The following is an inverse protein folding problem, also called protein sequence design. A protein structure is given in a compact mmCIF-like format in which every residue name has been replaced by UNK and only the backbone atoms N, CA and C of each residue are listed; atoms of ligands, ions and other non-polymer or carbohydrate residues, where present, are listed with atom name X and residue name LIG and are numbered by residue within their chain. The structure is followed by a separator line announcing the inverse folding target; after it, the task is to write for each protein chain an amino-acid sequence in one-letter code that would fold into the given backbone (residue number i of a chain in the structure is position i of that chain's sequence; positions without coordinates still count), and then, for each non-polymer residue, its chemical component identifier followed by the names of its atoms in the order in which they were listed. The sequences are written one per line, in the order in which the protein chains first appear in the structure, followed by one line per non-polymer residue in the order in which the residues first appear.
data_IF_898232904268
#
_entry.id   IF_898232904268
#
_cell.length_a   1.000
_cell.length_b   1.000
_cell.length_c   1.000
_cell.angle_alpha   90.00
_cell.angle_beta   90.00
_cell.angle_gamma   90.00
#
_symmetry.space_group_name_H-M   'P 1'
#
loop_
_entity.id
_entity.type
_entity.pdbx_description
1 polymer ?
#
# COMPACT_ATOMS: atom_id res chain seq x y z
N UNK A 1 -71.02 30.37 -3.39
CA UNK A 1 -71.45 29.41 -4.51
C UNK A 1 -70.23 28.40 -4.77
N UNK A 2 -69.85 27.19 -4.63
CA UNK A 2 -68.82 26.88 -5.38
C UNK A 2 -67.18 26.67 -5.29
N UNK A 3 -66.19 25.53 -5.21
CA UNK A 3 -64.82 25.69 -4.73
C UNK A 3 -64.44 25.26 -5.82
N UNK A 4 -62.92 25.66 -6.47
CA UNK A 4 -61.39 24.39 -6.66
C UNK A 4 -60.19 25.19 -6.35
N UNK A 5 -59.56 24.36 -5.27
CA UNK A 5 -57.78 24.15 -6.23
C UNK A 5 -57.72 23.15 -7.62
N UNK A 6 -56.60 23.68 -8.02
CA UNK A 6 -55.48 22.64 -8.52
C UNK A 6 -54.03 23.60 -9.13
N UNK A 7 -53.39 23.11 -9.11
CA UNK A 7 -51.88 23.25 -9.32
C UNK A 7 -51.80 22.93 -10.83
N UNK A 8 -50.53 23.65 -11.64
CA UNK A 8 -49.64 22.28 -12.29
C UNK A 8 -48.51 23.15 -12.80
N UNK A 9 -46.89 22.97 -12.53
CA UNK A 9 -46.27 24.11 -13.28
C UNK A 9 -45.44 22.46 -13.94
N UNK A 10 -45.25 22.92 -15.56
CA UNK A 10 -44.10 22.41 -16.36
C UNK A 10 -43.57 23.37 -17.50
N UNK A 11 -42.49 23.35 -17.60
CA UNK A 11 -40.93 23.64 -18.22
C UNK A 11 -41.42 23.59 -19.66
N UNK A 12 -41.14 24.89 -20.27
CA UNK A 12 -40.36 25.00 -21.73
C UNK A 12 -39.16 24.37 -22.04
N UNK A 13 -39.09 23.73 -23.36
CA UNK A 13 -37.84 23.03 -23.41
C UNK A 13 -37.46 23.30 -24.87
N UNK A 14 -36.14 24.16 -25.30
CA UNK A 14 -35.99 24.75 -26.63
C UNK A 14 -34.11 24.02 -26.61
N UNK A 15 -33.99 23.52 -27.94
CA UNK A 15 -32.70 23.45 -28.74
C UNK A 15 -31.58 23.57 -28.22
N UNK A 16 -30.33 22.58 -28.45
CA UNK A 16 -29.28 22.82 -29.07
C UNK A 16 -28.91 21.12 -29.56
N UNK A 17 -28.61 21.50 -30.85
CA UNK A 17 -27.76 20.00 -31.99
C UNK A 17 -26.38 19.64 -31.21
N UNK A 18 -25.47 18.94 -32.23
CA UNK A 18 -25.20 17.59 -31.62
C UNK A 18 -23.41 17.87 -31.21
N UNK A 19 -22.24 16.92 -30.83
CA UNK A 19 -21.13 17.49 -30.39
C UNK A 19 -20.20 16.39 -31.50
N UNK A 20 -19.03 17.09 -32.14
CA UNK A 20 -18.56 16.32 -33.10
C UNK A 20 -17.69 14.62 -32.65
N UNK A 21 -18.16 14.03 -33.19
CA UNK A 21 -17.79 12.30 -33.43
C UNK A 21 -16.33 12.79 -33.43
N UNK A 22 -14.95 12.44 -32.45
CA UNK A 22 -13.65 12.10 -32.28
C UNK A 22 -13.35 11.21 -33.08
N UNK A 23 -12.77 11.10 -34.02
CA UNK A 23 -11.75 10.64 -34.63
C UNK A 23 -11.15 9.36 -33.94
N UNK A 24 -11.21 8.39 -33.83
CA UNK A 24 -9.98 7.54 -33.42
C UNK A 24 -9.73 6.36 -34.64
N UNK A 25 -8.31 7.01 -34.60
CA UNK A 25 -7.36 6.75 -35.88
C UNK A 25 -6.75 5.22 -35.60
N UNK A 26 -7.33 4.42 -36.14
CA UNK A 26 -7.26 3.02 -36.34
C UNK A 26 -5.94 3.10 -36.82
N UNK A 27 -4.90 2.40 -35.80
CA UNK A 27 -3.71 1.61 -36.25
C UNK A 27 -3.88 0.72 -37.12
N UNK A 28 -3.59 0.43 -38.20
CA UNK A 28 -3.40 -1.14 -39.01
C UNK A 28 -2.38 -1.93 -38.45
N UNK A 29 -2.60 -2.75 -37.84
CA UNK A 29 -1.38 -4.09 -37.62
C UNK A 29 -1.06 -4.63 -38.89
N UNK A 30 0.13 -4.98 -39.04
CA UNK A 30 0.92 -5.80 -40.30
C UNK A 30 1.42 -7.02 -39.91
N UNK A 31 1.00 -7.84 -39.89
CA UNK A 31 1.46 -9.19 -39.89
C UNK A 31 2.64 -9.37 -40.45
N UNK A 32 3.59 -9.81 -40.03
CA UNK A 32 4.85 -10.75 -40.78
C UNK A 32 5.09 -12.06 -40.39
N UNK A 33 4.69 -12.86 -41.03
CA UNK A 33 4.80 -14.26 -40.87
C UNK A 33 5.86 -14.65 -41.68
N UNK A 34 7.09 -15.80 -41.29
CA UNK A 34 7.87 -16.56 -42.12
C UNK A 34 8.35 -17.28 -41.23
N UNK A 35 8.32 -18.56 -41.66
CA UNK A 35 8.86 -19.60 -40.47
C UNK A 35 10.43 -20.36 -41.31
N UNK A 36 11.03 -20.82 -41.05
CA UNK A 36 12.54 -21.10 -40.72
C UNK A 36 13.65 -21.98 -41.25
N UNK A 37 14.95 -21.93 -41.68
CA UNK A 37 15.59 -23.18 -41.96
C UNK A 37 17.30 -22.94 -41.35
N UNK A 38 17.73 -23.26 -40.67
CA UNK A 38 19.19 -23.57 -39.97
C UNK A 38 20.54 -23.23 -39.66
N UNK A 39 21.10 -23.04 -38.95
CA UNK A 39 22.00 -23.09 -38.12
C UNK A 39 23.51 -22.55 -37.56
N UNK A 40 23.38 -22.23 -36.62
CA UNK A 40 24.74 -22.30 -35.64
C UNK A 40 25.67 -21.51 -35.88
N UNK A 41 26.64 -20.80 -34.64
CA UNK A 41 26.29 -20.77 -33.26
C UNK A 41 26.75 -19.50 -32.70
N UNK A 42 26.40 -18.62 -31.58
CA UNK A 42 27.30 -18.65 -30.46
C UNK A 42 26.55 -17.27 -29.38
N UNK A 43 26.65 -18.26 -27.75
CA UNK A 43 26.20 -17.41 -26.76
C UNK A 43 24.64 -17.63 -26.96
N UNK A 44 24.33 -18.64 -26.05
CA UNK A 44 23.25 -18.34 -24.93
C UNK A 44 22.73 -17.71 -23.76
N UNK A 45 21.59 -17.44 -23.66
CA UNK A 45 21.14 -16.69 -22.33
C UNK A 45 19.80 -16.87 -23.03
N UNK A 46 18.70 -18.33 -22.64
CA UNK A 46 17.79 -18.11 -22.57
C UNK A 46 16.89 -18.42 -21.64
N UNK A 47 15.80 -17.89 -20.82
CA UNK A 47 14.90 -17.71 -20.13
C UNK A 47 14.61 -19.71 -20.08
N UNK A 48 14.22 -20.07 -18.95
CA UNK A 48 13.43 -21.45 -18.76
C UNK A 48 11.92 -21.11 -18.01
N UNK A 49 11.34 -21.29 -18.53
CA UNK A 49 10.28 -21.34 -17.79
C UNK A 49 10.32 -22.81 -17.08
N UNK A 50 9.94 -22.02 -15.09
CA UNK A 50 9.55 -23.27 -14.40
C UNK A 50 8.40 -24.12 -14.06
N UNK A 51 8.68 -24.73 -14.90
CA UNK A 51 7.68 -25.98 -14.20
C UNK A 51 7.84 -26.36 -12.96
N UNK A 52 6.32 -26.44 -11.57
CA UNK A 52 7.01 -26.78 -10.61
C UNK A 52 6.66 -28.44 -10.69
N UNK A 53 7.54 -29.35 -10.09
CA UNK A 53 7.48 -30.77 -9.93
C UNK A 53 8.94 -31.10 -8.34
N UNK A 54 8.38 -31.18 -7.49
CA UNK A 54 9.04 -31.51 -6.36
C UNK A 54 10.00 -32.75 -6.56
N UNK A 55 11.24 -32.60 -5.62
CA UNK A 55 12.61 -33.38 -5.23
C UNK A 55 13.84 -33.05 -6.25
N UNK A 56 14.47 -32.10 -5.65
CA UNK A 56 16.08 -32.92 -5.25
C UNK A 56 16.69 -31.34 -4.48
N UNK A 57 17.22 -31.73 -3.56
CA UNK A 57 17.86 -30.77 -2.57
C UNK A 57 19.45 -30.43 -3.28
N UNK A 58 19.27 -28.65 -2.94
CA UNK A 58 20.72 -28.10 -3.15
C UNK A 58 21.13 -27.48 -1.94
N UNK A 59 22.39 -27.35 -1.84
CA UNK A 59 22.78 -26.71 -0.74
C UNK A 59 22.45 -25.29 -0.09
N UNK A 60 21.74 -24.52 0.55
CA UNK A 60 21.28 -23.37 0.83
C UNK A 60 22.37 -22.62 0.83
N UNK A 61 22.74 -21.43 0.18
CA UNK A 61 23.47 -20.32 0.33
C UNK A 61 23.15 -19.92 1.88
N UNK A 62 23.66 -20.19 3.22
CA UNK A 62 23.02 -19.87 4.25
C UNK A 62 23.72 -18.17 4.12
N UNK A 63 23.33 -16.98 3.49
CA UNK A 63 23.68 -15.76 3.74
C UNK A 63 23.80 -15.84 5.23
N UNK A 64 24.59 -15.85 5.93
CA UNK A 64 24.68 -15.53 7.19
C UNK A 64 25.12 -13.89 7.23
N UNK A 65 24.04 -12.84 7.08
CA UNK A 65 24.05 -11.85 7.32
C UNK A 65 24.36 -11.52 8.71
N UNK A 66 25.47 -10.82 8.78
CA UNK A 66 26.26 -10.27 10.00
C UNK A 66 25.37 -9.30 10.34
N UNK A 67 24.18 -9.46 11.11
CA UNK A 67 23.34 -8.30 11.72
C UNK A 67 24.41 -6.84 11.84
N UNK A 68 24.19 -6.32 11.63
CA UNK A 68 25.14 -4.95 11.80
C UNK A 68 24.15 -3.84 13.18
N UNK A 69 24.32 -3.51 14.04
CA UNK A 69 23.21 -3.41 15.58
C UNK A 69 22.43 -2.38 15.10
N UNK A 70 22.60 -1.60 13.65
CA UNK A 70 21.91 -0.37 13.16
C UNK A 70 21.27 -0.91 11.81
N UNK A 71 20.97 -2.06 11.64
CA UNK A 71 19.87 -2.66 10.68
C UNK A 71 18.42 -2.03 10.82
N UNK A 72 17.77 -1.43 9.66
CA UNK A 72 16.66 -0.96 9.52
C UNK A 72 15.74 -1.86 9.45
N UNK A 73 14.28 -2.24 10.71
CA UNK A 73 14.02 -3.48 11.01
C UNK A 73 12.20 -2.83 10.50
N UNK A 74 12.14 -3.60 9.56
CA UNK A 74 9.95 -3.18 9.65
C UNK A 74 9.12 -4.34 10.18
N UNK A 75 8.58 -3.67 11.10
CA UNK A 75 7.72 -4.82 11.53
C UNK A 75 6.21 -4.49 11.54
N UNK A 76 5.66 -5.64 11.48
CA UNK A 76 3.50 -5.17 11.28
C UNK A 76 3.37 -5.27 12.41
N UNK A 77 2.71 -4.26 13.12
CA UNK A 77 2.22 -3.73 13.82
C UNK A 77 1.01 -3.53 14.12
N UNK A 78 0.07 -3.79 14.71
CA UNK A 78 -1.10 -3.04 15.43
C UNK A 78 -0.85 -1.43 16.12
N UNK A 79 -1.89 -0.38 15.93
CA UNK A 79 -1.39 0.60 16.12
C UNK A 79 -1.15 0.85 17.92
N UNK A 80 -1.72 0.34 18.29
CA UNK A 80 -1.23 -0.12 20.01
C UNK A 80 0.23 -0.80 20.37
N UNK A 81 0.48 -1.75 19.37
CA UNK A 81 1.71 -2.69 19.50
C UNK A 81 2.92 -1.08 18.87
N UNK A 82 2.31 -0.38 18.42
CA UNK A 82 3.45 0.51 16.80
C UNK A 82 3.84 1.68 18.32
N UNK A 83 2.99 1.80 18.81
CA UNK A 83 2.90 2.83 20.07
C UNK A 83 3.94 3.11 20.90
N UNK A 84 3.59 1.01 21.39
CA UNK A 84 4.47 0.55 22.65
C UNK A 84 6.06 0.48 21.99
N UNK A 85 6.21 0.03 21.02
CA UNK A 85 7.45 -0.35 20.24
C UNK A 85 8.60 0.56 19.89
N UNK A 86 7.67 1.96 19.18
CA UNK A 86 8.39 2.99 19.20
C UNK A 86 9.35 4.28 20.16
N UNK A 87 9.03 3.44 21.62
CA UNK A 87 9.74 3.88 22.54
C UNK A 87 11.47 3.51 21.79
N UNK A 88 11.66 2.59 21.41
CA UNK A 88 12.64 1.67 21.06
C UNK A 88 13.44 2.28 19.88
N UNK A 89 13.09 3.03 19.30
CA UNK A 89 13.69 3.95 18.09
C UNK A 89 14.61 4.55 17.96
N UNK A 90 15.10 4.90 19.44
CA UNK A 90 16.83 5.39 20.35
C UNK A 90 17.55 4.57 19.63
N UNK A 91 17.47 3.21 20.13
CA UNK A 91 18.41 2.17 19.94
C UNK A 91 18.53 1.51 19.15
N UNK A 92 16.87 1.43 18.15
CA UNK A 92 16.93 0.56 16.93
C UNK A 92 16.39 1.01 15.92
N UNK A 93 17.05 0.84 14.62
CA UNK A 93 15.88 1.28 13.57
C UNK A 93 14.60 1.03 13.03
N UNK A 94 13.34 1.54 13.35
CA UNK A 94 12.20 0.84 13.62
C UNK A 94 11.44 1.60 12.13
N UNK A 95 10.73 0.82 11.36
CA UNK A 95 10.02 1.06 10.44
C UNK A 95 8.72 0.15 10.70
N UNK A 96 7.36 1.01 10.63
CA UNK A 96 5.87 -0.27 11.11
C UNK A 96 5.12 -0.26 9.52
N UNK A 97 4.65 -1.76 9.20
CA UNK A 97 3.87 -1.54 8.51
C UNK A 97 2.54 -1.73 9.22
N UNK A 98 1.55 -1.19 9.31
CA UNK A 98 0.08 -0.60 9.77
C UNK A 98 -0.89 -1.05 8.81
N UNK A 99 -1.58 -1.93 8.82
CA UNK A 99 -3.16 -2.24 8.35
C UNK A 99 -4.25 -1.63 9.30
N UNK A 100 -5.10 -0.32 8.84
CA UNK A 100 -6.24 0.09 9.43
C UNK A 100 -7.28 0.40 8.43
N UNK A 101 -8.60 0.82 8.87
CA UNK A 101 -9.49 1.60 8.04
C UNK A 101 -9.51 3.03 8.11
N UNK A 102 -9.33 3.70 6.54
CA UNK A 102 -9.35 4.96 6.57
C UNK A 102 -10.55 5.38 7.20
N UNK A 103 -10.31 6.32 8.09
CA UNK A 103 -11.60 7.27 9.34
C UNK A 103 -11.66 8.70 8.84
N UNK A 104 -10.84 9.25 8.25
CA UNK A 104 -11.19 10.79 7.56
C UNK A 104 -10.91 10.62 6.36
N UNK A 105 -11.71 11.70 5.96
CA UNK A 105 -11.24 12.28 4.50
C UNK A 105 -9.89 12.45 4.53
N UNK A 106 -8.96 12.63 3.24
CA UNK A 106 -7.92 13.00 2.99
C UNK A 106 -7.84 15.04 2.91
N UNK A 107 -6.98 15.40 3.88
CA UNK A 107 -6.98 16.65 3.81
C UNK A 107 -5.40 17.39 3.76
N UNK A 108 -5.10 18.34 2.93
CA UNK A 108 -4.07 18.75 1.95
C UNK A 108 -3.26 19.55 3.26
N UNK A 109 -2.15 19.68 3.62
CA UNK A 109 -1.65 20.30 4.31
C UNK A 109 -0.39 21.34 4.07
N UNK A 110 0.54 22.03 4.63
CA UNK A 110 1.87 22.45 3.96
C UNK A 110 2.66 21.61 3.90
N UNK A 111 3.29 22.27 2.34
CA UNK A 111 4.28 21.52 1.78
C UNK A 111 4.22 20.00 1.02
N UNK A 112 3.04 20.37 0.31
CA UNK A 112 2.38 18.79 0.33
C UNK A 112 2.27 17.73 1.02
N UNK A 113 2.15 18.08 2.09
CA UNK A 113 1.56 17.01 2.77
C UNK A 113 0.14 16.86 2.99
N UNK A 114 -0.50 15.30 2.99
CA UNK A 114 -1.51 14.90 3.01
C UNK A 114 -1.69 14.27 4.33
N UNK A 115 -3.12 14.71 5.04
CA UNK A 115 -3.10 14.27 6.38
C UNK A 115 -4.50 13.39 6.70
N UNK A 116 -4.41 12.34 7.62
CA UNK A 116 -5.60 11.78 7.37
C UNK A 116 -5.44 10.61 8.86
N UNK A 117 -6.67 9.78 9.19
CA UNK A 117 -6.86 9.45 10.48
C UNK A 117 -6.75 7.80 10.09
N UNK A 118 -6.09 6.90 10.48
CA UNK A 118 -6.29 5.81 10.28
C UNK A 118 -6.82 4.90 11.68
N UNK A 119 -7.72 3.90 11.12
CA UNK A 119 -8.16 3.27 12.31
C UNK A 119 -7.90 1.92 12.41
N UNK A 120 -7.51 0.66 13.47
CA UNK A 120 -7.49 -0.88 13.35
C UNK A 120 -9.07 -1.20 14.32
N UNK A 121 -9.95 -0.77 14.69
CA UNK A 121 -10.74 -0.92 15.06
C UNK A 121 -10.89 -0.84 17.03
N UNK A 122 -9.30 -0.57 17.58
CA UNK A 122 -9.28 -0.44 18.98
C UNK A 122 -8.47 0.91 19.18
N UNK A 123 -7.71 1.82 18.34
CA UNK A 123 -7.14 2.71 18.28
C UNK A 123 -7.30 3.77 16.76
N UNK A 124 -7.13 4.44 16.80
CA UNK A 124 -6.60 5.45 15.80
C UNK A 124 -5.40 5.99 15.87
N UNK A 125 -4.59 6.42 14.74
CA UNK A 125 -3.60 7.45 14.93
C UNK A 125 -3.66 8.44 13.68
N UNK A 126 -3.06 9.45 13.76
CA UNK A 126 -3.23 10.42 12.87
C UNK A 126 -1.56 10.29 11.68
N UNK A 127 -2.24 9.97 10.71
CA UNK A 127 -1.27 9.68 9.57
C UNK A 127 -0.89 11.41 8.50
N UNK A 128 0.34 11.10 8.37
CA UNK A 128 0.98 12.44 7.09
C UNK A 128 1.80 11.58 6.25
N UNK A 129 1.29 12.35 5.27
CA UNK A 129 2.13 11.51 4.27
C UNK A 129 2.62 12.73 3.14
N UNK A 130 3.93 13.02 2.81
CA UNK A 130 4.48 14.34 1.59
C UNK A 130 4.46 13.86 0.54
N UNK A 131 3.80 14.33 -0.53
CA UNK A 131 3.87 13.72 -1.89
C UNK A 131 5.42 14.77 -2.49
N UNK A 132 6.50 13.95 -2.42
CA UNK A 132 7.49 14.96 -2.89
C UNK A 132 7.92 14.05 -4.05
N UNK A 133 8.22 12.29 -3.97
CA UNK A 133 8.34 12.33 -5.02
C UNK A 133 7.53 11.44 -6.13
N UNK A 134 6.18 11.16 -5.44
CA UNK A 134 5.04 10.28 -5.59
C UNK A 134 3.55 11.37 -4.69
N UNK A 135 2.73 10.79 -5.86
CA UNK A 135 1.20 11.50 -5.25
C UNK A 135 0.73 10.52 -4.18
N UNK A 136 -0.44 10.97 -3.55
CA UNK A 136 -0.57 10.12 -2.44
C UNK A 136 -2.07 9.13 -3.59
N UNK A 137 -2.53 7.51 -3.45
CA UNK A 137 -3.60 7.23 -4.54
C UNK A 137 -4.80 7.74 -3.66
N UNK A 138 -5.78 7.43 -4.56
CA UNK A 138 -7.15 7.81 -3.46
C UNK A 138 -7.55 6.92 -2.91
N UNK A 139 -7.75 7.52 -1.69
CA UNK A 139 -7.81 7.02 -0.88
C UNK A 139 -9.57 6.91 -0.54
N UNK A 140 -10.04 5.75 -0.12
CA UNK A 140 -11.25 5.97 -0.41
C UNK A 140 -11.96 5.62 1.63
N UNK A 141 -12.64 6.34 2.35
CA UNK A 141 -12.56 6.22 3.59
C UNK A 141 -13.86 4.75 3.85
N UNK A 142 -13.46 4.61 4.71
CA UNK A 142 -13.89 2.70 4.88
C UNK A 142 -13.58 1.81 4.68
N UNK A 143 -12.40 2.11 3.96
CA UNK A 143 -11.76 1.01 3.36
C UNK A 143 -10.56 0.49 4.14
N UNK A 144 -9.89 -0.64 3.77
CA UNK A 144 -8.60 -0.83 4.58
C UNK A 144 -7.47 -0.61 3.82
N UNK A 145 -6.56 0.38 4.36
CA UNK A 145 -5.24 0.87 3.39
C UNK A 145 -4.02 -0.05 4.60
N UNK A 146 -3.19 -0.37 3.49
CA UNK A 146 -1.59 -0.51 3.99
C UNK A 146 -0.70 0.84 4.34
N UNK A 147 0.08 1.23 5.25
CA UNK A 147 0.63 1.75 6.05
C UNK A 147 1.74 1.87 6.14
N UNK A 148 3.41 2.24 5.67
CA UNK A 148 4.37 2.28 5.78
C UNK A 148 5.13 3.15 6.59
N UNK A 149 5.46 3.37 7.87
CA UNK A 149 6.37 4.58 8.21
C UNK A 149 6.57 4.31 9.32
N UNK A 150 7.11 5.78 10.08
CA UNK A 150 7.84 6.04 11.05
C UNK A 150 7.05 6.62 12.09
N UNK A 151 6.55 6.11 13.45
CA UNK A 151 5.82 6.44 14.44
C UNK A 151 6.61 7.90 15.52
N UNK A 152 5.83 8.79 15.46
CA UNK A 152 6.41 9.93 16.52
C UNK A 152 6.06 10.21 17.27
N UNK A 153 6.16 9.45 18.90
CA UNK A 153 5.49 9.96 19.44
C UNK A 153 5.39 10.60 20.32
N UNK A 154 6.36 12.10 20.39
CA UNK A 154 5.60 13.19 20.61
C UNK A 154 5.08 14.11 19.93
N UNK A 155 5.06 14.16 18.92
CA UNK A 155 3.74 14.44 18.23
C UNK A 155 2.72 13.51 18.06
N UNK A 156 2.37 12.24 18.35
CA UNK A 156 1.38 11.67 17.80
C UNK A 156 1.11 11.09 15.89
N UNK A 157 2.09 11.34 15.31
CA UNK A 157 1.90 11.17 13.94
C UNK A 157 2.72 10.21 13.36
N UNK A 158 1.85 9.50 12.48
CA UNK A 158 2.60 8.42 11.85
C UNK A 158 2.83 9.03 10.36
N UNK A 159 4.14 9.29 10.35
CA UNK A 159 4.88 9.97 9.03
C UNK A 159 4.66 8.62 8.30
N UNK A 160 3.91 8.52 7.43
CA UNK A 160 3.94 7.47 5.96
C UNK A 160 4.81 7.76 5.17
N UNK A 161 5.27 7.12 5.08
CA UNK A 161 6.72 6.62 3.41
C UNK A 161 5.85 5.87 2.63
N UNK A 162 4.97 5.26 2.49
CA UNK A 162 3.99 4.69 1.64
C UNK A 162 2.67 4.39 1.88
N UNK A 163 1.86 4.49 1.50
CA UNK A 163 0.02 4.43 1.45
C UNK A 163 -0.28 3.54 0.63
N UNK A 164 -0.89 2.02 0.41
CA UNK A 164 -1.60 1.89 -0.51
C UNK A 164 -3.30 1.28 -0.29
N UNK A 165 -4.18 1.31 -1.26
CA UNK A 165 -5.22 -0.17 -0.76
C UNK A 165 -4.57 -1.61 -0.28
N UNK A 166 -4.96 -2.26 0.58
CA UNK A 166 -5.02 -3.12 1.42
C UNK A 166 -5.66 -4.27 0.12
N UNK A 167 -4.92 -5.61 0.31
CA UNK A 167 -5.75 -6.66 -0.83
C UNK A 167 -6.13 -7.52 0.41
N UNK A 168 -7.21 -8.26 0.03
CA UNK A 168 -7.76 -9.13 0.92
C UNK A 168 -6.93 -10.57 1.67
N UNK A 169 -5.99 -10.72 0.99
CA UNK A 169 -5.43 -11.88 1.29
C UNK A 169 -4.00 -11.62 2.24
N UNK A 170 -4.03 -10.13 2.36
CA UNK A 170 -3.26 -9.41 3.15
C UNK A 170 -4.19 -9.22 4.21
N UNK A 171 -4.82 -9.06 4.55
CA UNK A 171 -5.82 -8.24 5.57
C UNK A 171 -6.03 -10.01 6.33
N UNK A 172 -6.39 -10.87 6.20
CA UNK A 172 -6.47 -11.83 6.17
C UNK A 172 -5.32 -13.04 6.88
N UNK A 173 -3.80 -12.55 6.25
CA UNK A 173 -2.69 -13.05 7.56
C UNK A 173 -2.13 -11.86 7.99
N UNK A 174 -2.81 -10.82 8.28
CA UNK A 174 -2.14 -9.81 8.60
C UNK A 174 -1.99 -9.79 10.13
N UNK A 175 -2.83 -10.35 10.95
CA UNK A 175 -2.88 -10.63 12.46
C UNK A 175 -1.93 -11.61 12.60
N UNK A 176 -1.85 -12.78 12.22
CA UNK A 176 -0.41 -13.33 12.04
C UNK A 176 0.80 -13.14 12.36
N UNK A 177 0.79 -12.23 10.96
CA UNK A 177 2.39 -11.40 11.16
C UNK A 177 2.85 -10.66 12.14
N UNK A 178 1.36 -9.71 12.87
CA UNK A 178 1.60 -8.91 13.75
C UNK A 178 1.93 -10.16 15.13
N UNK A 179 1.21 -11.43 15.33
CA UNK A 179 1.81 -12.22 16.44
C UNK A 179 3.28 -12.22 16.68
N UNK A 180 3.91 -12.35 15.27
CA UNK A 180 5.14 -13.02 15.13
C UNK A 180 6.05 -11.98 15.21
N UNK A 181 5.81 -11.33 14.62
CA UNK A 181 6.62 -9.61 14.93
C UNK A 181 6.19 -9.22 16.06
N UNK A 182 5.63 -9.08 17.14
CA UNK A 182 5.60 -8.65 18.65
C UNK A 182 6.00 -9.96 19.56
N UNK A 183 6.11 -11.07 19.05
CA UNK A 183 7.15 -12.35 19.79
C UNK A 183 8.25 -11.71 19.58
N UNK A 184 8.76 -11.75 18.52
CA UNK A 184 9.91 -11.57 18.06
C UNK A 184 10.72 -10.14 18.89
N UNK A 185 9.87 -9.10 18.42
CA UNK A 185 10.59 -7.84 19.23
C UNK A 185 10.38 -7.83 20.84
N UNK A 186 9.57 -8.87 21.48
CA UNK A 186 9.40 -8.88 22.92
C UNK A 186 11.31 -9.40 23.18
N UNK A 187 11.23 -10.45 22.63
CA UNK A 187 12.67 -11.37 22.51
C UNK A 187 14.22 -10.05 22.25
N UNK A 188 13.88 -9.98 21.15
CA UNK A 188 14.92 -8.67 20.95
C UNK A 188 15.35 -7.47 21.81
N UNK A 189 13.79 -6.78 22.77
CA UNK A 189 13.73 -5.75 23.60
C UNK A 189 14.48 -6.62 25.05
N UNK A 190 14.39 -7.79 25.06
CA UNK A 190 14.68 -8.25 26.22
C UNK A 190 16.46 -8.40 26.36
N UNK A 191 16.72 -9.05 25.21
CA UNK A 191 18.05 -9.26 24.98
C UNK A 191 19.14 -7.76 24.76
N UNK A 192 18.33 -6.75 24.13
CA UNK A 192 19.03 -5.63 24.09
C UNK A 192 18.89 -4.72 25.91
N UNK A 193 18.17 -4.92 26.62
CA UNK A 193 17.96 -4.33 27.96
C UNK A 193 18.97 -5.23 29.04
N UNK A 194 19.44 -6.65 28.73
CA UNK A 194 20.03 -7.37 29.47
C UNK A 194 21.50 -7.20 29.38
N UNK A 195 22.12 -6.05 28.35
CA UNK A 195 23.43 -5.98 27.98
C UNK A 195 23.67 -4.11 28.93
#
# INVERSE_FOLDING_TARGET
MKRNLTESSVRSTAGCLPVPLFNQKKRNRIPLTSNPLKNEPSSSVTTHSFDFSPTSTVPGYQLKLKEKDNSLRIISAVIESMKHWSQYTYKTALLFEVLGTLDSAVTPGSYGAKSFVLRDGKESVSCIFYEIDRELPRLIRGRVHRCMGNYDTKKNIFKCVSVRPAIVTEQKTFQEFVKIADMEMREYVKTMNEV
#
